data_IF_607737071309
#
_entry.id   IF_607737071309
#
_cell.length_a   1.000
_cell.length_b   1.000
_cell.length_c   1.000
_cell.angle_alpha   90.00
_cell.angle_beta   90.00
_cell.angle_gamma   90.00
#
_symmetry.space_group_name_H-M   'P 1'
#
loop_
_entity.id
_entity.type
_entity.pdbx_description
1 polymer ?
#
# COMPACT_ATOMS: atom_id res chain seq x y z
N UNK A 1 -46.91 -19.95 42.59
CA UNK A 1 -45.88 -20.65 41.91
C UNK A 1 -45.31 -19.98 40.82
N UNK A 2 -44.25 -19.80 40.94
CA UNK A 2 -43.55 -19.04 39.97
C UNK A 2 -42.73 -20.17 39.07
N UNK A 3 -42.65 -19.86 37.67
CA UNK A 3 -42.71 -20.53 36.57
C UNK A 3 -40.95 -19.96 36.28
N UNK A 4 -39.73 -20.37 36.77
CA UNK A 4 -38.43 -20.19 36.12
C UNK A 4 -37.99 -20.69 34.72
N UNK A 5 -38.76 -19.81 34.09
CA UNK A 5 -38.07 -20.31 32.52
C UNK A 5 -36.61 -20.04 32.40
N UNK A 6 -35.66 -21.20 32.51
CA UNK A 6 -34.38 -21.49 31.76
C UNK A 6 -34.05 -20.15 31.02
N UNK A 7 -33.05 -19.53 30.66
CA UNK A 7 -32.63 -18.97 29.93
C UNK A 7 -31.44 -19.95 29.13
N UNK A 8 -31.86 -20.78 28.06
CA UNK A 8 -30.66 -21.14 27.69
C UNK A 8 -29.66 -20.30 26.73
N UNK A 9 -28.42 -20.20 27.22
CA UNK A 9 -27.87 -19.34 26.37
C UNK A 9 -27.52 -20.46 25.29
N UNK A 10 -27.33 -20.12 24.30
CA UNK A 10 -27.10 -20.53 22.79
C UNK A 10 -25.82 -20.08 22.36
N UNK A 11 -25.04 -20.40 22.74
CA UNK A 11 -23.35 -20.49 22.42
C UNK A 11 -23.16 -21.12 20.98
N UNK A 12 -23.40 -20.03 19.40
CA UNK A 12 -23.65 -20.37 18.75
C UNK A 12 -21.85 -20.98 18.68
N UNK A 13 -21.81 -22.56 17.98
CA UNK A 13 -20.76 -22.86 17.17
C UNK A 13 -19.78 -22.06 16.42
N UNK A 14 -18.47 -21.79 16.65
CA UNK A 14 -17.61 -21.15 15.84
C UNK A 14 -17.42 -21.95 14.67
N UNK A 15 -17.71 -21.47 13.47
CA UNK A 15 -17.15 -22.43 12.43
C UNK A 15 -16.24 -22.65 12.04
N UNK A 16 -15.47 -23.43 11.80
CA UNK A 16 -13.81 -24.23 11.79
C UNK A 16 -13.07 -23.18 10.87
N UNK A 17 -12.13 -22.71 11.69
CA UNK A 17 -11.52 -21.08 10.78
C UNK A 17 -11.96 -19.99 11.05
N UNK A 18 -12.87 -19.70 11.49
CA UNK A 18 -13.83 -18.22 11.96
C UNK A 18 -12.48 -17.85 13.56
N UNK A 19 -11.55 -16.28 13.21
CA UNK A 19 -11.61 -16.14 14.68
C UNK A 19 -12.52 -14.79 14.99
N UNK A 20 -13.04 -14.99 16.48
CA UNK A 20 -13.53 -13.89 16.71
C UNK A 20 -12.48 -12.95 17.26
N UNK A 21 -12.47 -12.04 17.24
CA UNK A 21 -11.88 -10.61 17.28
C UNK A 21 -11.82 -9.77 18.67
N UNK A 22 -13.71 -9.91 18.63
CA UNK A 22 -14.07 -8.95 19.71
C UNK A 22 -15.75 -9.76 19.78
N UNK A 23 -15.98 -9.78 21.31
CA UNK A 23 -16.98 -10.41 21.64
C UNK A 23 -17.73 -8.95 22.38
N UNK A 24 -18.97 -8.51 22.22
CA UNK A 24 -19.91 -7.56 22.98
C UNK A 24 -18.97 -6.00 23.12
N UNK A 25 -17.89 -6.04 22.43
CA UNK A 25 -17.25 -4.59 23.02
C UNK A 25 -15.70 -4.82 23.68
N UNK A 26 -15.77 -6.51 23.79
CA UNK A 26 -14.65 -6.68 24.58
C UNK A 26 -13.31 -7.31 23.76
N UNK A 27 -12.47 -7.73 23.79
CA UNK A 27 -11.25 -8.72 22.91
C UNK A 27 -10.46 -8.93 23.89
N UNK A 28 -9.57 -10.03 23.86
CA UNK A 28 -8.46 -10.50 24.44
C UNK A 28 -7.36 -10.74 23.04
N UNK A 29 -7.25 -10.10 21.95
CA UNK A 29 -6.55 -10.22 21.25
C UNK A 29 -5.56 -8.91 21.23
N UNK A 30 -4.21 -9.00 20.75
CA UNK A 30 -3.14 -7.97 21.05
C UNK A 30 -2.77 -7.58 19.45
N UNK A 31 -2.15 -6.62 19.00
CA UNK A 31 -1.63 -6.47 18.12
C UNK A 31 0.15 -6.34 17.71
N UNK A 32 0.51 -7.71 17.60
CA UNK A 32 2.03 -7.75 17.34
C UNK A 32 2.67 -7.15 15.95
N UNK A 33 3.73 -5.74 16.25
CA UNK A 33 4.82 -5.54 15.44
C UNK A 33 6.03 -5.97 15.87
N UNK A 34 7.37 -6.04 15.34
CA UNK A 34 8.64 -6.18 15.80
C UNK A 34 8.94 -4.45 15.96
N UNK A 35 10.04 -4.99 16.78
CA UNK A 35 10.81 -3.41 17.59
C UNK A 35 11.24 -2.76 16.53
N UNK A 36 12.32 -3.76 15.20
CA UNK A 36 13.06 -3.31 14.25
C UNK A 36 11.76 -3.14 12.80
N UNK A 37 10.65 -3.46 13.20
CA UNK A 37 9.69 -2.77 12.18
C UNK A 37 9.58 -1.52 10.94
N UNK A 38 9.46 -1.58 10.28
CA UNK A 38 9.82 -0.26 9.24
C UNK A 38 8.10 1.17 9.61
N UNK A 39 8.88 2.24 9.63
CA UNK A 39 7.94 3.16 9.58
C UNK A 39 6.44 2.67 8.88
N UNK A 40 6.13 2.38 7.74
CA UNK A 40 5.22 1.76 7.30
C UNK A 40 4.16 0.45 8.00
N UNK A 41 5.22 -0.01 8.48
CA UNK A 41 4.59 -1.54 9.28
C UNK A 41 4.21 -1.05 10.69
N UNK A 42 4.82 0.12 11.88
CA UNK A 42 4.27 0.40 12.72
C UNK A 42 3.34 1.59 11.95
N UNK A 43 3.30 1.90 11.54
CA UNK A 43 2.04 2.91 11.18
C UNK A 43 0.46 2.05 10.62
N UNK A 44 1.16 0.54 9.88
CA UNK A 44 0.16 -0.40 9.79
C UNK A 44 -0.44 -1.26 11.10
N UNK A 45 -0.06 -1.19 12.13
CA UNK A 45 -0.15 -1.90 13.45
C UNK A 45 -1.59 -0.92 14.09
N UNK A 46 -0.78 0.68 14.39
CA UNK A 46 -1.40 1.75 14.73
C UNK A 46 -3.17 2.13 13.71
N UNK A 47 -2.96 2.10 12.54
CA UNK A 47 -3.87 2.18 11.59
C UNK A 47 -5.14 0.94 11.95
N UNK A 48 -4.80 -0.26 11.76
CA UNK A 48 -5.34 -1.39 12.51
C UNK A 48 -5.75 -1.22 14.14
N UNK A 49 -5.05 -0.84 14.45
CA UNK A 49 -5.19 -0.33 16.15
C UNK A 49 -6.64 0.27 16.09
N UNK A 50 -6.44 1.65 15.58
CA UNK A 50 -7.63 3.04 15.50
C UNK A 50 -8.79 2.31 14.52
N UNK A 51 -8.62 1.64 14.43
CA UNK A 51 -10.20 0.76 13.15
C UNK A 51 -10.69 0.05 13.51
N UNK A 52 -10.01 -0.81 14.43
CA UNK A 52 -10.90 -2.22 15.19
C UNK A 52 -11.34 -1.86 16.44
N UNK A 53 -10.77 -0.79 17.31
CA UNK A 53 -11.11 0.02 17.98
C UNK A 53 -12.57 0.74 17.94
N UNK A 54 -12.34 1.62 16.56
CA UNK A 54 -13.68 2.35 16.23
C UNK A 54 -14.63 1.76 16.02
N UNK A 55 -14.54 0.26 15.31
CA UNK A 55 -15.54 -0.90 14.89
C UNK A 55 -15.95 -1.13 15.90
N UNK A 56 -15.19 -1.77 17.02
CA UNK A 56 -15.72 -3.00 18.22
C UNK A 56 -15.75 -2.54 19.55
N UNK A 57 -15.34 -1.38 19.55
CA UNK A 57 -15.22 -0.27 20.91
C UNK A 57 -14.20 -1.07 22.01
N UNK A 58 -13.82 -2.43 21.50
CA UNK A 58 -12.75 -3.37 22.15
C UNK A 58 -10.95 -2.56 22.24
N UNK A 59 -10.55 -2.79 22.81
CA UNK A 59 -9.01 -2.34 23.15
C UNK A 59 -8.01 -3.05 22.07
N UNK A 60 -7.38 -2.81 21.85
CA UNK A 60 -6.47 -4.16 20.80
C UNK A 60 -4.85 -3.59 21.51
N UNK A 61 -4.18 -4.12 22.15
CA UNK A 61 -3.05 -3.18 23.06
C UNK A 61 -1.60 -3.58 21.59
N UNK A 62 -1.15 -3.03 21.23
CA UNK A 62 -0.16 -2.76 20.76
C UNK A 62 1.47 -3.77 21.19
N UNK A 63 2.20 -4.53 20.80
CA UNK A 63 3.18 -5.01 21.35
C UNK A 63 4.61 -5.67 20.77
N UNK A 64 5.46 -5.52 20.82
CA UNK A 64 6.74 -6.19 20.11
C UNK A 64 6.10 -7.55 20.48
N UNK A 65 5.91 -8.48 20.92
CA UNK A 65 5.75 -9.78 21.04
C UNK A 65 4.72 -10.30 21.55
N UNK A 66 3.96 -11.62 21.50
CA UNK A 66 3.03 -12.30 21.99
C UNK A 66 3.03 -13.34 22.63
N UNK A 67 2.75 -14.21 23.77
CA UNK A 67 2.87 -15.68 24.50
C UNK A 67 2.31 -16.02 23.73
N UNK A 68 2.84 -18.00 23.44
CA UNK A 68 2.69 -18.49 22.40
C UNK A 68 1.28 -19.06 22.42
N UNK A 69 0.07 -19.41 23.26
CA UNK A 69 -0.44 -19.14 23.12
C UNK A 69 -2.10 -18.31 23.46
N UNK A 70 -1.53 -17.21 23.24
CA UNK A 70 -2.01 -15.36 22.93
C UNK A 70 -2.36 -15.15 21.88
N UNK A 71 -3.98 -14.82 21.53
CA UNK A 71 -4.52 -14.68 20.46
C UNK A 71 -4.05 -13.52 19.85
N UNK A 72 -3.56 -12.86 18.83
CA UNK A 72 -2.70 -12.14 18.03
C UNK A 72 -2.94 -11.94 16.41
N UNK A 73 -3.00 -10.67 16.37
CA UNK A 73 -2.67 -10.11 15.16
C UNK A 73 -1.00 -9.75 14.66
N UNK A 74 -0.55 -10.43 13.83
CA UNK A 74 0.55 -10.26 13.99
C UNK A 74 1.02 -9.14 12.37
N UNK A 75 1.22 -8.28 12.39
CA UNK A 75 1.66 -7.29 11.50
C UNK A 75 3.04 -7.12 11.19
N UNK A 76 3.32 -7.41 9.79
CA UNK A 76 4.30 -7.17 9.34
C UNK A 76 5.06 -9.05 8.42
N UNK A 77 6.53 -8.80 8.63
CA UNK A 77 7.03 -9.65 8.59
C UNK A 77 7.59 -10.31 10.08
N UNK A 78 7.75 -11.87 10.45
CA UNK A 78 8.17 -11.78 11.26
C UNK A 78 8.38 -13.43 11.62
N UNK A 79 9.30 -14.21 12.74
CA UNK A 79 9.45 -15.52 12.77
C UNK A 79 8.20 -15.99 12.87
N UNK A 80 6.78 -15.95 13.87
CA UNK A 80 5.57 -16.30 13.66
C UNK A 80 5.09 -16.37 12.38
N UNK A 81 5.00 -15.50 11.19
CA UNK A 81 4.84 -16.18 10.63
C UNK A 81 5.67 -17.07 9.47
N UNK A 82 7.33 -16.47 9.45
CA UNK A 82 7.64 -18.16 8.98
C UNK A 82 7.37 -19.25 9.21
N UNK A 83 7.11 -19.24 10.43
CA UNK A 83 7.25 -20.74 11.19
C UNK A 83 5.60 -21.31 10.92
N UNK A 84 4.65 -20.56 10.87
CA UNK A 84 3.16 -20.81 10.71
C UNK A 84 3.06 -20.77 9.38
N UNK A 85 3.47 -20.20 8.44
CA UNK A 85 3.10 -20.71 6.89
C UNK A 85 4.75 -20.41 6.31
N UNK A 86 5.74 -21.52 6.18
CA UNK A 86 6.50 -21.49 5.81
C UNK A 86 6.85 -21.52 4.19
N UNK A 87 5.46 -21.93 3.23
CA UNK A 87 4.84 -21.43 1.59
C UNK A 87 5.05 -20.11 1.50
N UNK A 88 5.18 -18.95 2.51
CA UNK A 88 4.67 -17.97 2.30
C UNK A 88 6.18 -17.14 1.96
N UNK A 89 6.57 -17.13 0.57
CA UNK A 89 7.89 -16.53 0.05
C UNK A 89 7.55 -15.20 0.05
N UNK A 90 8.05 -14.26 0.87
CA UNK A 90 7.88 -12.91 1.29
C UNK A 90 8.84 -11.76 0.39
N UNK A 91 9.82 -12.52 -0.14
CA UNK A 91 11.38 -12.30 -1.30
C UNK A 91 10.09 -11.90 -2.63
N UNK A 92 9.23 -13.20 -2.96
CA UNK A 92 8.42 -12.86 -4.22
C UNK A 92 7.63 -11.95 -4.02
N UNK A 93 7.17 -11.12 -3.28
CA UNK A 93 5.93 -10.49 -3.18
C UNK A 93 6.39 -8.83 -3.47
N UNK A 94 7.54 -8.43 -3.99
CA UNK A 94 8.06 -7.30 -4.21
C UNK A 94 7.72 -6.25 -3.35
N UNK A 95 7.41 -4.72 -3.68
CA UNK A 95 7.30 -4.01 -3.03
C UNK A 95 6.20 -3.77 -2.89
N UNK A 96 4.87 -4.51 -3.06
CA UNK A 96 3.60 -4.10 -2.44
C UNK A 96 2.87 -5.52 -2.61
N UNK A 97 2.92 -6.28 -3.03
CA UNK A 97 2.44 -7.71 -2.49
C UNK A 97 2.07 -7.89 -0.94
N UNK A 98 0.99 -8.55 -1.11
CA UNK A 98 0.55 -8.63 0.58
C UNK A 98 -0.07 -10.62 0.88
N UNK A 99 -0.02 -10.59 2.35
CA UNK A 99 -0.30 -11.81 2.67
C UNK A 99 -1.79 -11.44 3.89
N UNK A 100 -3.15 -12.50 3.65
CA UNK A 100 -3.65 -12.27 4.21
C UNK A 100 -3.58 -13.83 4.64
N UNK A 101 -3.17 -14.17 5.72
CA UNK A 101 -3.46 -15.89 6.57
C UNK A 101 -4.05 -15.87 8.19
N UNK A 102 -4.54 -16.69 8.32
CA UNK A 102 -5.13 -16.74 9.79
C UNK A 102 -5.20 -18.14 10.24
N UNK A 103 -4.82 -18.11 11.57
CA UNK A 103 -5.49 -20.06 12.14
C UNK A 103 -6.72 -19.42 13.50
N UNK A 104 -6.84 -20.61 14.02
CA UNK A 104 -7.79 -20.05 15.66
C UNK A 104 -7.27 -18.64 15.76
N UNK A 105 -6.24 -18.60 16.43
CA UNK A 105 -5.43 -18.17 17.48
C UNK A 105 -4.60 -16.74 17.00
N UNK A 106 -4.43 -16.59 16.09
CA UNK A 106 -3.55 -16.10 14.99
C UNK A 106 -3.87 -15.33 13.47
N UNK A 107 -3.66 -14.29 13.26
CA UNK A 107 -4.07 -13.39 12.11
C UNK A 107 -2.95 -12.57 11.36
N UNK A 108 -2.70 -13.15 10.14
CA UNK A 108 -0.98 -12.46 9.69
C UNK A 108 -1.27 -11.77 8.69
N UNK A 109 -0.83 -10.37 8.79
CA UNK A 109 -1.37 -9.27 8.37
C UNK A 109 0.37 -9.21 7.75
N UNK A 110 1.13 -9.55 6.74
CA UNK A 110 2.31 -9.13 6.09
C UNK A 110 2.24 -8.72 4.63
N UNK A 111 3.61 -8.38 3.85
CA UNK A 111 4.12 -8.07 2.86
C UNK A 111 4.98 -7.31 2.23
N UNK A 112 5.27 -7.29 1.21
CA UNK A 112 6.55 -6.66 0.49
C UNK A 112 6.61 -5.70 0.85
N UNK A 113 8.53 -5.36 1.38
CA UNK A 113 8.61 -4.20 1.93
C UNK A 113 8.85 -3.04 0.38
N UNK A 114 8.95 -1.58 0.78
CA UNK A 114 8.00 -1.05 1.86
C UNK A 114 6.53 -0.95 2.28
N UNK A 115 5.65 -1.36 1.56
CA UNK A 115 4.76 -0.85 1.37
C UNK A 115 3.25 -2.28 1.44
N UNK A 116 3.52 -3.30 1.40
CA UNK A 116 2.81 -4.55 1.23
C UNK A 116 2.21 -4.74 2.52
N UNK A 117 3.16 -4.92 3.87
CA UNK A 117 1.85 -4.81 5.03
C UNK A 117 1.27 -4.26 5.00
N UNK A 118 1.59 -2.57 4.76
CA UNK A 118 0.43 -1.75 5.02
C UNK A 118 -0.92 -1.61 4.43
N UNK A 119 -0.33 -2.28 2.91
CA UNK A 119 -1.94 -2.78 2.21
C UNK A 119 -2.73 -3.76 2.51
N UNK A 120 -1.72 -4.55 3.36
CA UNK A 120 -2.33 -5.67 3.95
C UNK A 120 -3.40 -5.44 4.77
N UNK A 121 -2.83 -4.56 5.66
CA UNK A 121 -3.83 -3.85 6.47
C UNK A 121 -5.17 -3.08 5.97
N UNK A 122 -4.86 -2.42 5.47
CA UNK A 122 -5.96 -1.84 4.44
C UNK A 122 -6.81 -2.95 3.63
N UNK A 123 -6.47 -4.18 3.11
CA UNK A 123 -7.29 -5.00 2.25
C UNK A 123 -7.64 -6.11 3.46
N UNK A 124 -7.27 -6.27 4.79
CA UNK A 124 -8.31 -6.58 5.68
C UNK A 124 -9.08 -6.07 6.19
N UNK A 125 -9.00 -4.24 6.65
CA UNK A 125 -9.89 -3.27 7.04
C UNK A 125 -11.00 -3.21 5.94
N UNK A 126 -10.85 -3.31 4.84
CA UNK A 126 -11.78 -2.95 3.63
C UNK A 126 -12.88 -4.43 3.23
N UNK A 127 -11.86 -5.61 2.94
CA UNK A 127 -12.45 -6.80 2.91
C UNK A 127 -13.27 -7.27 3.61
N UNK A 128 -12.49 -7.54 5.16
CA UNK A 128 -12.94 -8.22 6.21
C UNK A 128 -13.96 -7.49 6.83
N UNK A 129 -13.13 -6.64 7.35
CA UNK A 129 -13.83 -5.69 8.81
C UNK A 129 -15.07 -4.61 7.77
N UNK A 130 -14.79 -4.60 6.65
CA UNK A 130 -15.98 -3.70 6.06
C UNK A 130 -16.16 -2.13 6.23
N UNK A 131 -14.84 -1.97 6.47
CA UNK A 131 -14.45 -0.37 5.99
C UNK A 131 -14.40 0.68 5.17
N UNK A 132 -14.85 1.68 4.68
CA UNK A 132 -14.58 2.37 3.42
C UNK A 132 -13.59 4.04 3.59
N UNK A 133 -12.85 4.07 2.19
CA UNK A 133 -12.74 5.50 2.35
C UNK A 133 -12.90 6.00 1.13
N UNK A 134 -14.18 7.19 1.16
CA UNK A 134 -14.72 7.06 0.07
C UNK A 134 -13.86 8.66 -0.56
N UNK A 135 -13.24 9.45 0.25
CA UNK A 135 -12.42 10.65 -0.12
C UNK A 135 -11.73 10.50 0.72
N UNK A 136 -10.49 11.47 0.66
CA UNK A 136 -9.45 12.07 1.81
C UNK A 136 -10.00 12.46 3.13
N UNK A 137 -11.21 12.90 3.03
CA UNK A 137 -12.20 13.86 4.24
C UNK A 137 -13.57 12.67 4.59
N UNK A 138 -13.43 12.03 3.68
CA UNK A 138 -15.03 10.97 4.12
C UNK A 138 -15.04 9.25 4.14
N UNK A 139 -14.88 8.75 5.38
CA UNK A 139 -14.84 7.53 5.67
C UNK A 139 -16.02 6.98 6.45
N UNK A 140 -16.45 5.71 5.94
CA UNK A 140 -17.23 4.84 6.38
C UNK A 140 -16.65 3.98 7.53
N UNK A 141 -16.98 3.72 8.69
CA UNK A 141 -16.36 2.60 10.16
C UNK A 141 -17.92 2.02 10.23
N UNK A 142 -17.95 0.82 10.33
CA UNK A 142 -19.10 -0.15 10.72
C UNK A 142 -18.83 -0.20 11.81
N UNK A 143 -20.24 -0.01 12.42
CA UNK A 143 -20.25 -0.32 14.18
C UNK A 143 -20.40 -2.26 14.25
N UNK A 144 -19.88 -2.85 15.21
CA UNK A 144 -20.06 -4.53 15.12
C UNK A 144 -19.26 -4.63 16.77
N UNK A 145 -19.76 -4.74 17.33
CA UNK A 145 -19.41 -4.79 19.21
C UNK A 145 -19.35 -6.27 19.06
N UNK A 146 -19.65 -7.39 18.57
CA UNK A 146 -18.85 -9.22 17.90
C UNK A 146 -18.09 -8.78 16.75
N UNK A 147 -17.04 -8.93 16.38
CA UNK A 147 -16.62 -8.90 15.19
C UNK A 147 -15.59 -10.13 14.86
N UNK A 148 -16.13 -11.21 14.44
CA UNK A 148 -15.87 -12.53 13.48
C UNK A 148 -15.17 -12.35 12.54
N UNK A 149 -14.27 -13.17 11.68
CA UNK A 149 -13.34 -13.17 11.10
C UNK A 149 -13.55 -14.14 10.41
N UNK A 150 -13.65 -14.61 9.38
CA UNK A 150 -13.58 -15.60 8.45
C UNK A 150 -11.86 -16.22 8.13
N UNK A 151 -11.92 -17.45 7.96
CA UNK A 151 -10.22 -18.26 7.36
C UNK A 151 -9.57 -17.69 6.62
N UNK A 152 -8.69 -16.71 6.76
CA UNK A 152 -7.98 -16.12 5.89
C UNK A 152 -7.35 -16.82 5.27
N UNK A 153 -6.62 -16.94 3.60
CA UNK A 153 -5.49 -17.37 3.14
C UNK A 153 -5.55 -16.94 1.72
N UNK A 154 -4.58 -15.58 1.62
CA UNK A 154 -4.49 -14.76 1.00
C UNK A 154 -3.57 -14.46 0.46
N UNK A 155 -2.77 -14.80 -0.61
CA UNK A 155 -1.43 -14.22 -0.99
C UNK A 155 -1.60 -13.51 -2.19
N UNK A 156 -1.68 -11.87 -2.52
CA UNK A 156 -1.41 -11.46 -3.78
C UNK A 156 -0.41 -10.82 -3.73
N UNK A 157 -0.02 -10.44 -5.28
CA UNK A 157 0.53 -9.57 -6.38
C UNK A 157 0.22 -8.83 -7.11
N UNK A 158 -0.27 -7.40 -6.92
CA UNK A 158 -0.04 -6.38 -8.30
C UNK A 158 -0.02 -6.45 -9.56
N UNK A 159 -0.56 -7.17 -10.04
CA UNK A 159 0.00 -6.65 -12.04
C UNK A 159 0.60 -5.32 -12.21
N UNK A 160 0.16 -4.27 -11.50
CA UNK A 160 0.93 -3.23 -12.06
C UNK A 160 1.78 -2.55 -11.08
N UNK A 161 2.51 -2.68 -10.61
CA UNK A 161 3.67 -1.77 -9.82
C UNK A 161 3.52 -0.33 -9.46
N UNK A 162 3.11 0.63 -10.52
CA UNK A 162 2.57 1.45 -10.23
C UNK A 162 1.16 1.90 -11.01
N UNK A 163 0.73 2.39 -9.64
CA UNK A 163 -0.86 3.02 -9.75
C UNK A 163 -0.99 4.18 -9.17
N UNK A 164 -1.62 4.98 -10.15
CA UNK A 164 -1.63 6.55 -9.90
C UNK A 164 -3.04 6.84 -10.35
N UNK A 165 -3.94 7.50 -9.59
CA UNK A 165 -5.07 7.89 -10.34
C UNK A 165 -5.13 9.54 -10.14
N UNK A 166 -5.14 10.55 -11.12
CA UNK A 166 -4.63 11.47 -11.50
C UNK A 166 -5.95 12.66 -11.37
N UNK A 167 -6.81 13.21 -9.74
CA UNK A 167 -7.62 14.12 -9.57
C UNK A 167 -7.34 14.43 -8.09
N UNK A 168 -8.10 15.58 -7.78
CA UNK A 168 -7.51 16.45 -7.04
C UNK A 168 -7.52 15.92 -5.63
N UNK A 169 -8.32 14.92 -5.40
CA UNK A 169 -8.35 14.15 -3.74
C UNK A 169 -7.64 12.85 -3.73
N UNK A 170 -6.58 12.51 -4.78
CA UNK A 170 -6.19 11.16 -5.08
C UNK A 170 -4.40 12.08 -4.86
N UNK A 171 -3.99 13.18 -4.60
CA UNK A 171 -2.87 13.57 -4.41
C UNK A 171 -3.08 13.74 -2.75
N UNK A 172 -3.97 13.58 -1.65
CA UNK A 172 -3.58 13.38 -0.46
C UNK A 172 -2.81 12.00 -0.04
N UNK A 173 -1.68 12.09 0.11
CA UNK A 173 -1.04 10.96 0.49
C UNK A 173 -1.75 9.67 1.29
N UNK A 174 -2.75 10.55 2.16
CA UNK A 174 -2.94 9.25 3.12
C UNK A 174 -4.04 8.07 2.45
N UNK A 175 -4.73 8.94 2.01
CA UNK A 175 -6.36 8.67 1.10
C UNK A 175 -5.46 7.87 -0.20
N UNK A 176 -4.33 8.12 -0.42
CA UNK A 176 -3.81 7.54 -1.74
C UNK A 176 -3.33 6.25 -0.96
N UNK A 177 -2.65 5.89 0.01
CA UNK A 177 -1.49 5.14 0.64
C UNK A 177 -3.39 3.88 0.87
N UNK A 178 -4.07 4.37 1.40
CA UNK A 178 -5.53 3.53 1.49
C UNK A 178 -6.11 3.01 0.46
N UNK A 179 -6.14 3.99 -0.71
CA UNK A 179 -6.11 3.37 -1.82
C UNK A 179 -5.33 2.56 -2.74
N UNK A 180 -4.55 2.07 -1.83
CA UNK A 180 -2.83 1.61 -2.54
C UNK A 180 -2.66 2.17 -3.50
N UNK A 181 -2.65 3.37 -3.87
CA UNK A 181 -1.67 4.22 -4.61
C UNK A 181 -0.17 4.30 -4.12
N UNK A 182 0.50 4.66 -5.37
CA UNK A 182 2.07 4.85 -4.99
C UNK A 182 2.53 5.95 -6.15
N UNK A 183 1.83 6.43 -7.13
CA UNK A 183 2.41 7.17 -8.05
C UNK A 183 3.54 8.02 -7.40
N UNK A 184 3.91 8.84 -8.76
CA UNK A 184 4.87 9.69 -8.38
C UNK A 184 4.42 10.93 -7.95
N UNK A 185 3.01 11.43 -8.68
CA UNK A 185 2.23 13.12 -8.27
C UNK A 185 1.67 13.16 -6.69
N UNK A 186 1.74 11.21 -6.18
CA UNK A 186 1.11 11.89 -5.21
C UNK A 186 2.37 11.40 -4.17
N UNK A 187 2.51 12.80 -3.33
CA UNK A 187 3.58 12.55 -2.05
C UNK A 187 3.35 11.65 -0.72
N UNK A 188 3.21 10.53 -1.38
CA UNK A 188 3.06 9.35 0.35
C UNK A 188 4.09 9.54 0.80
N UNK A 189 4.20 9.79 1.87
CA UNK A 189 5.37 9.56 3.22
C UNK A 189 5.99 8.47 3.61
N UNK A 190 6.97 8.36 3.61
CA UNK A 190 7.96 7.17 4.67
C UNK A 190 7.08 6.60 5.18
N UNK A 191 6.62 6.86 6.11
CA UNK A 191 5.26 6.49 7.14
C UNK A 191 4.70 5.52 6.56
N UNK A 192 3.90 5.86 5.27
CA UNK A 192 3.01 5.13 4.55
C UNK A 192 3.67 4.36 3.37
N UNK A 193 4.94 4.02 3.23
CA UNK A 193 5.56 3.50 2.25
C UNK A 193 5.99 4.37 1.23
N UNK A 194 5.86 5.22 1.21
CA UNK A 194 6.42 6.03 0.07
C UNK A 194 5.78 6.12 -1.32
N UNK A 195 6.46 6.44 -2.32
CA UNK A 195 5.60 6.31 -3.50
C UNK A 195 7.11 6.12 -4.68
N UNK A 196 6.66 5.67 -5.96
CA UNK A 196 7.26 5.83 -7.21
C UNK A 196 8.46 7.09 -7.59
N UNK A 197 9.02 7.23 -7.74
CA UNK A 197 9.80 8.52 -8.21
C UNK A 197 10.30 8.51 -9.95
N UNK A 198 9.29 8.66 -10.86
CA UNK A 198 9.79 8.28 -12.11
C UNK A 198 10.89 9.71 -12.70
N UNK A 199 11.60 9.36 -13.37
CA UNK A 199 12.91 10.17 -13.81
C UNK A 199 11.99 10.93 -14.63
N UNK A 200 12.04 11.92 -15.24
CA UNK A 200 11.43 13.05 -16.21
C UNK A 200 10.12 12.00 -16.41
N UNK A 201 9.21 12.63 -16.15
CA UNK A 201 7.76 12.14 -15.81
C UNK A 201 7.07 12.17 -16.97
N UNK A 202 6.80 13.61 -17.79
CA UNK A 202 6.28 14.10 -19.28
C UNK A 202 7.33 15.24 -19.95
N UNK A 203 7.20 15.76 -20.92
CA UNK A 203 7.66 17.25 -21.61
C UNK A 203 8.99 17.04 -21.17
N UNK A 204 9.76 15.70 -21.46
CA UNK A 204 11.13 15.84 -21.08
C UNK A 204 12.32 15.72 -22.10
N UNK A 205 11.97 15.96 -22.85
CA UNK A 205 12.62 16.11 -24.79
C UNK A 205 13.38 17.03 -24.76
N UNK A 206 13.06 18.56 -24.10
CA UNK A 206 13.91 20.02 -23.61
C UNK A 206 14.83 20.09 -22.34
N UNK A 207 14.35 18.63 -21.65
CA UNK A 207 15.47 18.56 -20.55
C UNK A 207 16.75 17.48 -21.00
N UNK A 208 16.71 16.88 -22.13
CA UNK A 208 17.81 15.56 -22.54
C UNK A 208 18.50 16.33 -23.70
N UNK A 209 17.34 17.28 -24.38
CA UNK A 209 18.01 18.05 -25.49
C UNK A 209 17.46 19.72 -25.58
N UNK A 210 17.92 20.15 -24.78
CA UNK A 210 17.65 21.66 -24.07
C UNK A 210 18.13 22.88 -25.77
N UNK A 211 16.90 23.37 -26.09
CA UNK A 211 17.29 24.42 -27.17
C UNK A 211 18.40 25.25 -27.05
N UNK A 212 18.69 25.43 -25.89
CA UNK A 212 20.16 27.25 -25.82
C UNK A 212 21.38 26.07 -26.09
N UNK A 213 21.45 25.12 -26.09
CA UNK A 213 22.50 24.08 -26.36
C UNK A 213 22.49 23.93 -27.82
N UNK A 214 21.98 23.57 -28.26
CA UNK A 214 21.14 22.54 -29.58
C UNK A 214 20.76 23.09 -30.56
N UNK A 215 19.81 24.15 -30.41
CA UNK A 215 18.95 24.99 -31.75
C UNK A 215 19.76 25.94 -32.78
N UNK A 216 20.66 26.17 -31.77
CA UNK A 216 21.64 27.47 -32.96
C UNK A 216 22.60 26.79 -34.23
N UNK A 217 23.12 25.55 -33.67
CA UNK A 217 23.56 24.33 -35.06
C UNK A 217 22.86 23.67 -35.31
N UNK A 218 21.69 23.13 -34.91
CA UNK A 218 20.88 22.14 -35.36
C UNK A 218 19.49 22.48 -34.98
N UNK A 219 19.19 23.44 -35.77
CA UNK A 219 17.23 24.24 -36.09
C UNK A 219 16.38 22.77 -36.44
N UNK A 220 17.19 22.10 -37.57
CA UNK A 220 16.23 21.22 -37.83
C UNK A 220 16.46 19.73 -37.09
N UNK A 221 16.69 19.55 -35.90
CA UNK A 221 16.23 18.76 -34.73
C UNK A 221 14.99 19.18 -34.09
N UNK A 222 15.00 19.91 -34.33
CA UNK A 222 13.32 21.15 -33.74
C UNK A 222 12.24 21.15 -34.76
N UNK A 223 10.75 21.46 -33.92
CA UNK A 223 9.55 20.97 -34.99
C UNK A 223 9.82 22.11 -36.40
N UNK A 224 9.29 22.08 -37.19
CA UNK A 224 8.90 23.55 -37.99
C UNK A 224 7.31 23.18 -37.95
N UNK A 225 7.35 24.74 -38.19
CA UNK A 225 5.90 25.46 -37.82
C UNK A 225 5.59 26.91 -38.53
N UNK A 226 4.64 26.50 -39.58
CA UNK A 226 4.98 27.42 -40.72
C UNK A 226 5.85 27.37 -41.29
N UNK A 227 6.53 26.98 -41.31
CA UNK A 227 7.95 27.14 -42.45
C UNK A 227 9.52 27.12 -42.08
N UNK A 228 8.90 27.45 -40.41
CA UNK A 228 10.18 28.25 -39.55
C UNK A 228 10.32 26.83 -38.37
N UNK A 229 11.72 26.70 -38.00
CA UNK A 229 12.00 25.78 -36.85
C UNK A 229 12.13 26.51 -35.72
N UNK A 230 11.56 25.85 -34.55
CA UNK A 230 11.42 26.33 -33.41
C UNK A 230 11.87 25.95 -32.20
N UNK A 231 12.74 26.54 -31.72
CA UNK A 231 13.27 26.12 -30.32
C UNK A 231 12.29 26.03 -29.00
N UNK A 232 11.74 27.20 -29.21
CA UNK A 232 10.21 26.79 -27.82
C UNK A 232 8.96 26.68 -27.94
N UNK A 233 8.53 25.78 -26.99
CA UNK A 233 6.54 25.67 -27.46
C UNK A 233 6.72 24.70 -28.33
N UNK A 234 7.50 24.37 -28.46
CA UNK A 234 7.31 22.83 -29.52
C UNK A 234 8.00 21.59 -29.28
N UNK A 235 8.21 20.78 -29.99
CA UNK A 235 8.46 19.13 -30.02
C UNK A 235 9.96 19.25 -30.61
N UNK A 236 10.77 17.59 -31.08
CA UNK A 236 11.67 17.73 -31.21
C UNK A 236 11.54 16.72 -32.69
N UNK A 237 12.33 16.71 -33.69
CA UNK A 237 11.59 16.15 -34.73
C UNK A 237 12.53 15.11 -34.84
N UNK A 238 11.39 13.92 -34.35
CA UNK A 238 11.99 12.34 -34.69
C UNK A 238 12.05 12.30 -35.54
N UNK A 239 12.29 12.13 -36.52
CA UNK A 239 12.47 11.84 -37.91
C UNK A 239 13.59 12.01 -38.39
N UNK A 240 14.59 13.08 -37.66
CA UNK A 240 15.81 13.63 -37.72
C UNK A 240 16.48 12.03 -36.72
N UNK A 241 17.39 11.49 -37.29
CA UNK A 241 18.18 10.52 -37.22
C UNK A 241 19.28 10.67 -36.46
N UNK A 242 20.17 11.85 -36.58
CA UNK A 242 21.04 12.58 -35.79
C UNK A 242 20.96 12.84 -34.49
N UNK A 243 19.87 13.42 -34.69
CA UNK A 243 19.04 13.89 -33.12
C UNK A 243 18.84 12.87 -32.76
N UNK A 244 18.46 11.84 -32.82
CA UNK A 244 17.91 10.53 -31.90
C UNK A 244 19.10 9.86 -31.63
N UNK A 245 20.35 9.71 -32.35
CA UNK A 245 21.35 9.38 -31.94
C UNK A 245 21.68 10.12 -30.29
N UNK A 246 22.03 11.60 -30.61
CA UNK A 246 22.13 11.84 -29.37
C UNK A 246 21.41 12.45 -28.47
N UNK A 247 19.76 12.55 -28.82
CA UNK A 247 19.10 11.65 -27.52
C UNK A 247 19.05 10.46 -26.75
N UNK A 248 19.39 9.69 -27.33
CA UNK A 248 19.86 8.23 -26.72
C UNK A 248 21.09 8.36 -25.90
N UNK A 249 21.57 8.83 -26.26
CA UNK A 249 22.69 9.07 -25.68
C UNK A 249 23.04 9.93 -24.25
N UNK A 250 22.53 11.44 -24.56
CA UNK A 250 22.21 12.07 -23.31
C UNK A 250 20.75 11.92 -22.33
N UNK A 251 19.86 11.01 -22.67
CA UNK A 251 19.24 10.22 -22.24
C UNK A 251 19.82 8.92 -21.18
N UNK A 252 20.44 8.04 -21.43
CA UNK A 252 21.09 6.93 -21.19
C UNK A 252 22.33 8.21 -20.10
N UNK A 253 23.03 8.94 -20.35
CA UNK A 253 23.82 9.61 -19.23
C UNK A 253 23.12 10.05 -18.48
N UNK A 254 21.85 10.65 -18.31
CA UNK A 254 21.33 10.87 -17.55
C UNK A 254 20.50 10.31 -16.60
N UNK A 255 20.02 8.94 -17.05
CA UNK A 255 19.79 7.92 -16.48
C UNK A 255 20.62 7.77 -15.48
N UNK A 256 21.86 7.24 -15.89
CA UNK A 256 22.85 6.80 -15.24
C UNK A 256 23.37 7.94 -14.55
N UNK A 257 22.81 9.07 -13.99
CA UNK A 257 23.35 10.13 -13.34
C UNK A 257 22.16 9.94 -11.91
N UNK A 258 21.31 9.27 -11.71
CA UNK A 258 19.76 9.61 -10.87
C UNK A 258 19.69 8.02 -10.93
N UNK A 259 20.46 7.14 -10.18
CA UNK A 259 20.19 5.33 -10.54
C UNK A 259 19.23 5.27 -8.93
N UNK A 260 18.45 5.98 -8.64
CA UNK A 260 17.67 6.32 -7.48
C UNK A 260 16.22 6.31 -8.03
N UNK A 261 16.02 6.92 -9.26
CA UNK A 261 15.17 7.31 -9.55
C UNK A 261 14.57 6.51 -11.24
N UNK A 262 13.08 5.75 -11.21
CA UNK A 262 13.01 4.87 -12.04
C UNK A 262 12.29 3.65 -11.83
#
# INVERSE_FOLDING_TARGET
MHLMVPLFLILAAQAPGEAVLAQDGASDWVIVVAEDALAAERTAAAELQEHLQAVTGAAFPVQPTAAPDAKAIVVGPSPLLAEAHPDVDLGALGRDGIVLKSNDTRVYLAGGRPRGTLYAVYTFLEEVVGCRWWSSTERYVPEKRTLAVPALDKVYVPHLIYREAFYRDAFDGVFAARSKCNGHFVRVAEEYGGHYNILGWCHTFFQILPPERYFAEHPDWYSEIDGERRGERTQLCLTNEAMRAEFVKNALEWIRRNPKRG
#
